data_IF_367460666712
#
_entry.id   IF_367460666712
#
_cell.length_a   1.000
_cell.length_b   1.000
_cell.length_c   1.000
_cell.angle_alpha   90.00
_cell.angle_beta   90.00
_cell.angle_gamma   90.00
#
_symmetry.space_group_name_H-M   'P 1'
#
loop_
_entity.id
_entity.type
_entity.pdbx_description
1 polymer ?
#
# COMPACT_ATOMS: atom_id res chain seq x y z
N UNK A 1 -27.95 23.31 -23.56
CA UNK A 1 -27.88 23.47 -22.49
C UNK A 1 -26.63 23.57 -21.53
N UNK A 2 -26.16 24.41 -20.44
CA UNK A 2 -24.57 24.22 -20.13
C UNK A 2 -25.25 23.22 -19.10
N UNK A 3 -24.38 21.84 -19.13
CA UNK A 3 -24.23 21.09 -18.03
C UNK A 3 -24.09 21.63 -16.96
N UNK A 4 -24.71 21.95 -15.39
CA UNK A 4 -23.33 22.79 -14.61
C UNK A 4 -22.60 21.55 -13.69
N UNK A 5 -21.44 22.58 -13.77
CA UNK A 5 -20.32 21.46 -13.14
C UNK A 5 -20.68 21.13 -11.78
N UNK A 6 -20.64 19.90 -11.37
CA UNK A 6 -21.17 19.89 -10.13
C UNK A 6 -19.64 20.01 -9.20
N UNK A 7 -19.90 20.06 -7.96
CA UNK A 7 -18.36 20.45 -6.78
C UNK A 7 -19.13 19.42 -6.13
N UNK A 8 -17.82 19.14 -4.61
CA UNK A 8 -17.88 18.17 -3.62
C UNK A 8 -18.84 19.28 -2.95
N UNK A 9 -18.64 20.48 -2.61
CA UNK A 9 -19.93 21.41 -1.88
C UNK A 9 -21.09 20.68 -2.42
N UNK A 10 -21.60 21.09 -3.22
CA UNK A 10 -22.68 20.97 -3.90
C UNK A 10 -23.45 19.83 -3.23
N UNK A 11 -22.95 18.75 -3.01
CA UNK A 11 -23.23 17.36 -2.20
C UNK A 11 -23.50 17.49 -0.63
N UNK A 12 -22.80 18.77 -0.29
CA UNK A 12 -22.62 18.35 1.17
C UNK A 12 -24.15 19.37 1.34
N UNK A 13 -24.21 20.35 0.88
CA UNK A 13 -24.68 21.36 0.67
C UNK A 13 -26.75 20.79 0.76
N UNK A 14 -26.33 19.95 0.32
CA UNK A 14 -27.57 18.76 -0.18
C UNK A 14 -27.72 17.86 0.92
N UNK A 15 -27.08 18.10 1.56
CA UNK A 15 -26.89 16.91 3.15
C UNK A 15 -26.73 15.47 2.69
N UNK A 16 -26.11 15.18 1.59
CA UNK A 16 -25.90 13.89 1.12
C UNK A 16 -24.51 13.17 2.01
N UNK A 17 -23.04 14.08 2.04
CA UNK A 17 -22.09 13.98 2.69
C UNK A 17 -22.03 14.56 3.80
N UNK A 18 -20.91 14.11 5.25
CA UNK A 18 -20.72 15.22 5.94
C UNK A 18 -20.09 16.54 5.92
N UNK A 19 -19.43 16.41 4.77
CA UNK A 19 -17.89 17.12 4.49
C UNK A 19 -17.66 16.83 2.78
N UNK A 20 -16.34 17.48 2.62
CA UNK A 20 -15.48 17.46 1.35
C UNK A 20 -14.87 16.56 1.69
N UNK A 21 -14.50 16.13 2.64
CA UNK A 21 -13.18 14.68 2.76
C UNK A 21 -13.77 13.31 2.86
N UNK A 22 -15.58 13.63 2.94
CA UNK A 22 -15.96 12.33 2.68
C UNK A 22 -16.18 12.16 1.19
N UNK A 23 -16.71 13.20 0.38
CA UNK A 23 -16.67 13.17 -0.90
C UNK A 23 -15.92 12.70 -1.51
N UNK A 24 -14.67 13.25 -1.48
CA UNK A 24 -13.43 12.53 -1.73
C UNK A 24 -12.93 11.57 -1.67
N UNK A 25 -12.66 11.30 -0.48
CA UNK A 25 -12.73 9.43 -0.39
C UNK A 25 -13.81 8.58 -0.88
N UNK A 26 -14.52 9.25 -0.63
CA UNK A 26 -15.88 8.03 -1.73
C UNK A 26 -15.56 7.95 -3.02
N UNK A 27 -15.16 9.43 -3.81
CA UNK A 27 -14.91 9.70 -5.08
C UNK A 27 -13.92 9.09 -5.61
N UNK A 28 -12.56 8.82 -4.73
CA UNK A 28 -11.57 8.20 -5.17
C UNK A 28 -11.49 6.95 -5.08
N UNK A 29 -12.60 5.92 -3.96
CA UNK A 29 -12.90 4.98 -3.84
C UNK A 29 -13.21 4.17 -4.97
N UNK A 30 -14.34 4.73 -6.02
CA UNK A 30 -14.66 4.34 -6.49
C UNK A 30 -14.01 5.12 -7.86
N UNK A 31 -13.62 5.62 -8.33
CA UNK A 31 -12.73 6.20 -9.31
C UNK A 31 -10.99 4.84 -9.40
N UNK A 32 -11.34 4.32 -8.02
CA UNK A 32 -10.00 3.36 -8.01
C UNK A 32 -10.27 1.88 -8.10
N UNK A 33 -11.40 1.75 -8.07
CA UNK A 33 -12.69 0.41 -8.50
C UNK A 33 -12.76 0.20 -9.87
N UNK A 34 -13.15 1.68 -10.58
CA UNK A 34 -13.37 2.14 -11.99
C UNK A 34 -12.50 1.91 -13.10
N UNK A 35 -11.31 2.59 -12.15
CA UNK A 35 -10.00 2.26 -12.88
C UNK A 35 -8.61 1.64 -12.35
N UNK A 36 -8.61 0.06 -12.70
CA UNK A 36 -7.91 -0.63 -11.92
C UNK A 36 -6.29 -0.25 -12.76
N UNK A 37 -6.21 0.44 -13.86
CA UNK A 37 -4.86 0.98 -13.85
C UNK A 37 -4.18 1.91 -13.51
N UNK A 38 -5.47 2.72 -12.65
CA UNK A 38 -4.86 4.09 -12.09
C UNK A 38 -4.10 3.14 -10.42
N UNK A 39 -5.05 2.61 -10.08
CA UNK A 39 -5.01 1.76 -8.65
C UNK A 39 -3.57 0.67 -8.72
N UNK A 40 -3.34 0.30 -9.93
CA UNK A 40 -2.09 -0.60 -9.71
C UNK A 40 -1.06 0.79 -10.45
N UNK A 41 -0.58 1.43 -10.86
CA UNK A 41 0.16 2.53 -10.77
C UNK A 41 0.24 3.41 -9.51
N UNK A 42 -1.13 3.54 -8.65
CA UNK A 42 -0.41 4.06 -7.23
C UNK A 42 -0.13 3.08 -6.60
N UNK A 43 -0.39 1.85 -6.26
CA UNK A 43 0.39 1.00 -5.47
C UNK A 43 1.77 0.57 -6.28
N UNK A 44 2.24 0.80 -7.41
CA UNK A 44 3.66 0.45 -7.89
C UNK A 44 3.83 1.69 -7.31
N UNK A 45 3.79 2.87 -7.06
CA UNK A 45 4.20 3.84 -6.50
C UNK A 45 4.79 3.91 -5.22
N UNK A 46 4.01 3.41 -3.94
CA UNK A 46 3.92 3.27 -3.36
C UNK A 46 4.91 2.17 -2.97
N UNK A 47 4.67 1.20 -3.51
CA UNK A 47 6.17 0.01 -3.41
C UNK A 47 7.07 0.72 -3.36
N UNK A 48 7.64 1.59 -4.13
CA UNK A 48 9.06 2.42 -4.72
C UNK A 48 8.87 3.52 -3.72
N UNK A 49 8.03 4.22 -2.89
CA UNK A 49 8.30 5.70 -2.25
C UNK A 49 7.96 5.03 -0.30
N UNK A 50 7.45 4.07 -0.50
CA UNK A 50 7.50 3.66 1.35
C UNK A 50 8.00 2.34 1.34
N UNK A 51 9.31 1.75 2.54
CA UNK A 51 9.86 1.03 2.51
C UNK A 51 9.09 0.05 3.57
N UNK A 52 8.44 0.32 3.96
CA UNK A 52 7.22 -0.20 5.37
C UNK A 52 6.10 -1.42 3.95
N UNK A 53 5.91 -0.65 3.21
CA UNK A 53 5.02 -1.66 2.20
C UNK A 53 5.34 -2.53 1.35
N UNK A 54 5.19 -3.94 1.92
CA UNK A 54 5.48 -5.03 1.87
C UNK A 54 4.77 -5.35 0.13
N UNK A 55 5.50 -6.48 -0.67
CA UNK A 55 4.76 -6.67 -1.84
C UNK A 55 3.19 -7.20 -2.00
N UNK A 56 3.31 -7.72 -1.07
CA UNK A 56 2.16 -8.18 -0.36
C UNK A 56 1.11 -7.31 0.02
N UNK A 57 1.10 -6.46 0.85
CA UNK A 57 0.20 -5.10 1.24
C UNK A 57 0.32 -4.31 -0.20
N UNK A 58 1.12 -3.97 -1.21
CA UNK A 58 0.87 -3.36 -2.55
C UNK A 58 -0.01 -4.33 -3.81
N UNK A 59 0.29 -5.39 -3.42
CA UNK A 59 -0.62 -6.56 -3.97
C UNK A 59 -2.19 -6.45 -3.88
N UNK A 60 -1.97 -6.50 -2.97
CA UNK A 60 -3.63 -5.61 -2.07
C UNK A 60 -4.15 -4.91 -2.50
N UNK A 61 -3.62 -3.89 -2.20
CA UNK A 61 -3.69 -2.75 -2.44
C UNK A 61 -4.66 -2.57 -4.53
N UNK A 62 -3.84 -3.02 -5.05
CA UNK A 62 -3.51 -2.76 -6.61
C UNK A 62 -4.80 -4.05 -6.77
N UNK A 63 -5.30 -4.62 -6.07
CA UNK A 63 -6.44 -6.19 -6.30
C UNK A 63 -5.39 -6.93 -6.88
N UNK A 64 -4.73 -7.61 -6.94
CA UNK A 64 -4.03 -8.82 -7.69
C UNK A 64 -3.16 -9.46 -6.56
N UNK A 65 -2.66 -10.71 -7.16
CA UNK A 65 -2.03 -11.77 -6.50
C UNK A 65 -0.32 -11.17 -6.80
N UNK A 66 0.40 -11.73 -5.36
CA UNK A 66 1.41 -11.24 -5.25
C UNK A 66 2.41 -11.75 -6.74
N UNK A 67 2.05 -12.94 -6.98
CA UNK A 67 2.88 -13.28 -8.27
C UNK A 67 2.55 -11.99 -9.39
N UNK A 68 1.36 -11.57 -9.70
CA UNK A 68 1.16 -10.62 -10.45
C UNK A 68 2.03 -8.98 -10.29
N UNK A 69 1.70 -8.80 -9.25
CA UNK A 69 1.99 -7.67 -8.62
C UNK A 69 4.00 -7.59 -8.77
N UNK A 70 4.81 -8.93 -9.18
CA UNK A 70 5.75 -9.19 -9.09
C UNK A 70 6.26 -8.78 -10.41
N UNK A 71 5.64 -9.27 -11.39
CA UNK A 71 4.80 -9.33 -13.05
C UNK A 71 5.23 -7.35 -13.13
N UNK A 72 4.09 -7.12 -12.92
CA UNK A 72 3.62 -5.80 -12.65
C UNK A 72 5.53 -4.66 -12.76
N UNK A 73 6.13 -5.21 -11.29
CA UNK A 73 7.54 -3.78 -10.52
C UNK A 73 8.04 -4.46 -11.48
N UNK A 74 8.50 -5.44 -12.28
CA UNK A 74 9.27 -6.07 -13.13
C UNK A 74 9.10 -5.17 -14.44
N UNK A 75 7.96 -5.52 -14.96
CA UNK A 75 7.95 -4.26 -16.41
C UNK A 75 7.99 -2.97 -16.16
N UNK A 76 7.68 -2.48 -15.18
CA UNK A 76 7.74 -1.14 -14.90
C UNK A 76 9.69 -0.61 -14.54
N UNK A 77 10.51 -1.65 -14.76
CA UNK A 77 11.63 -1.47 -14.33
C UNK A 77 11.56 -0.96 -13.10
N UNK A 78 11.31 -1.72 -11.98
CA UNK A 78 11.05 -0.80 -10.18
C UNK A 78 11.62 -2.49 -10.09
N UNK A 79 12.40 -2.22 -9.52
CA UNK A 79 13.68 -3.17 -8.23
C UNK A 79 12.26 -4.16 -7.37
N UNK A 80 12.60 -5.46 -7.43
CA UNK A 80 11.85 -5.80 -6.20
C UNK A 80 13.10 -6.15 -5.06
N UNK A 81 12.31 -6.07 -3.86
CA UNK A 81 13.18 -5.74 -2.57
C UNK A 81 12.81 -7.15 -2.01
N UNK A 82 13.52 -7.67 -2.72
CA UNK A 82 13.47 -9.61 -2.45
C UNK A 82 14.45 -10.11 -1.59
N UNK A 83 14.19 -9.39 -0.14
CA UNK A 83 15.13 -9.98 1.15
C UNK A 83 16.39 -9.20 0.76
N UNK A 84 17.50 -9.87 1.41
CA UNK A 84 18.98 -9.07 1.63
C UNK A 84 19.24 -8.56 0.27
N UNK A 85 19.75 -7.84 -0.20
CA UNK A 85 20.78 -7.50 -1.61
C UNK A 85 21.77 -8.12 -1.51
N UNK A 86 22.47 -8.23 -0.51
CA UNK A 86 23.93 -8.92 -0.01
C UNK A 86 23.88 -9.79 0.71
N UNK A 87 25.20 -10.72 0.86
CA UNK A 87 25.50 -11.78 2.20
C UNK A 87 25.32 -10.74 3.28
N UNK A 88 25.93 -9.67 3.55
CA UNK A 88 26.38 -8.84 4.71
C UNK A 88 24.64 -8.87 5.28
N UNK A 89 23.77 -7.75 4.46
CA UNK A 89 22.39 -7.62 4.55
C UNK A 89 21.68 -9.21 5.19
N UNK A 90 22.03 -9.91 4.80
CA UNK A 90 21.52 -11.37 5.10
C UNK A 90 21.42 -11.71 6.67
N UNK A 91 23.15 -11.50 7.05
CA UNK A 91 23.53 -11.52 8.07
C UNK A 91 23.56 -10.90 9.51
N UNK A 92 22.86 -9.30 8.38
CA UNK A 92 22.66 -8.12 9.56
C UNK A 92 20.95 -8.82 10.10
N UNK A 93 20.45 -9.05 8.79
CA UNK A 93 18.85 -9.26 9.25
C UNK A 93 18.82 -11.20 10.12
N UNK A 94 19.58 -12.20 9.89
CA UNK A 94 20.03 -13.44 11.27
C UNK A 94 20.44 -12.71 12.35
N UNK A 95 21.22 -11.75 12.81
CA UNK A 95 21.53 -11.53 13.32
C UNK A 95 20.59 -10.56 14.93
N UNK A 96 19.65 -9.39 14.07
CA UNK A 96 18.02 -9.05 14.67
C UNK A 96 17.67 -9.76 15.00
N UNK A 97 17.02 -10.79 14.27
CA UNK A 97 16.29 -12.31 14.32
C UNK A 97 16.44 -13.10 15.75
N UNK A 98 18.38 -13.26 15.44
CA UNK A 98 18.64 -13.93 16.56
C UNK A 98 18.65 -13.62 18.01
N UNK A 99 18.57 -11.86 18.14
CA UNK A 99 18.44 -11.16 19.54
C UNK A 99 17.10 -10.58 19.94
N UNK A 100 16.23 -10.77 19.02
CA UNK A 100 14.86 -11.07 19.20
C UNK A 100 14.18 -12.19 19.83
N UNK A 101 14.55 -13.44 19.63
CA UNK A 101 14.67 -14.59 19.81
C UNK A 101 15.00 -14.91 21.38
N UNK A 102 15.88 -14.59 21.40
CA UNK A 102 17.29 -14.67 22.51
C UNK A 102 16.15 -13.37 23.57
N UNK A 103 15.21 -12.52 23.47
CA UNK A 103 14.73 -11.93 24.14
C UNK A 103 13.08 -12.43 24.51
N UNK A 104 12.86 -13.80 23.36
CA UNK A 104 11.23 -13.94 23.83
C UNK A 104 12.07 -15.79 24.97
N UNK A 105 13.22 -15.90 25.27
CA UNK A 105 13.23 -16.87 25.84
C UNK A 105 13.79 -16.78 27.18
N UNK A 106 14.09 -15.41 27.44
CA UNK A 106 14.24 -14.62 28.99
C UNK A 106 13.07 -13.67 29.36
N UNK A 107 11.81 -14.23 29.04
CA UNK A 107 10.68 -13.25 29.70
C UNK A 107 10.80 -14.51 31.11
N UNK A 108 11.25 -13.00 32.22
CA UNK A 108 10.56 -14.12 33.28
C UNK A 108 9.23 -14.61 33.57
N UNK A 109 8.93 -15.78 34.18
CA UNK A 109 7.51 -16.11 34.46
C UNK A 109 7.18 -15.03 35.28
N UNK A 110 5.83 -14.49 34.89
CA UNK A 110 5.27 -13.25 35.58
C UNK A 110 4.41 -14.33 37.01
N UNK A 111 5.26 -14.27 38.16
CA UNK A 111 4.11 -14.43 39.13
C UNK A 111 3.01 -13.71 39.99
#
# INVERSE_FOLDING_TARGET
MSIRQVQALDLVQAKLYRDETEVVQDALRHLLQDRPDLRIALAAHFYQTDEELTLAKVATLAGVSAERMKEILISRAIPLRLGPATIEDARAEIIAMEKDLQWTERRPSAT
#
